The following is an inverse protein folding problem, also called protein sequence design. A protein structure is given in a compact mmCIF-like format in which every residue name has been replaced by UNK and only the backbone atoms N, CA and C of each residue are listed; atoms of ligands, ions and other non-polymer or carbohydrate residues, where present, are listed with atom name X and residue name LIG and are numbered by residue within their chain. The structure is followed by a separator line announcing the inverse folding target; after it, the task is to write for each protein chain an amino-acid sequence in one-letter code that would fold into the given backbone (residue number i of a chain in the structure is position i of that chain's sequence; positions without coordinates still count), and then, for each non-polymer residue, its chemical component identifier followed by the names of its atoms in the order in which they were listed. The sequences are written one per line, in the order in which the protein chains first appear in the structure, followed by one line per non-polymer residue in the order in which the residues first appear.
data_IF_710184115110
#
_entry.id   IF_710184115110
#
_cell.length_a   1.000
_cell.length_b   1.000
_cell.length_c   1.000
_cell.angle_alpha   90.00
_cell.angle_beta   90.00
_cell.angle_gamma   90.00
#
_symmetry.space_group_name_H-M   'P 1'
#
loop_
_entity.id
_entity.type
_entity.pdbx_description
1 polymer ?
#
# COMPACT_ATOMS: atom_id res chain seq x y z
N UNK A 1 21.11 -17.50 -2.73
CA UNK A 1 22.01 -16.22 -2.46
C UNK A 1 21.42 -15.31 -3.00
N UNK A 2 20.29 -14.43 -2.11
CA UNK A 2 19.93 -13.43 -2.88
C UNK A 2 20.60 -11.92 -3.46
N UNK A 3 20.33 -11.89 -4.12
CA UNK A 3 20.76 -10.36 -5.12
C UNK A 3 20.85 -9.03 -4.10
N UNK A 4 22.14 -8.32 -3.74
CA UNK A 4 21.82 -7.02 -3.11
C UNK A 4 21.01 -6.59 -4.11
N UNK A 5 20.32 -5.68 -3.82
CA UNK A 5 19.66 -4.22 -4.88
C UNK A 5 20.89 -3.53 -5.13
N UNK A 6 21.03 -2.58 -6.02
CA UNK A 6 22.04 -1.83 -6.43
C UNK A 6 21.97 -1.10 -5.25
N UNK A 7 23.28 -0.24 -5.06
CA UNK A 7 23.35 0.97 -3.69
C UNK A 7 23.19 2.38 -4.70
N UNK A 8 21.92 2.57 -4.24
CA UNK A 8 21.46 3.75 -4.54
C UNK A 8 19.63 4.33 -4.18
N UNK A 9 20.13 5.11 -2.88
CA UNK A 9 19.14 5.66 -2.21
C UNK A 9 18.94 5.39 -0.48
N UNK A 10 18.95 6.40 0.32
CA UNK A 10 18.70 5.82 1.89
C UNK A 10 17.07 5.14 2.09
N UNK A 11 16.61 5.30 1.39
CA UNK A 11 15.07 4.49 1.36
C UNK A 11 14.72 3.07 1.16
N UNK A 12 15.92 2.96 0.13
CA UNK A 12 16.33 1.42 -0.11
C UNK A 12 16.69 0.59 0.81
N UNK A 13 17.79 1.39 1.59
CA UNK A 13 18.38 0.80 2.75
C UNK A 13 17.25 0.65 3.93
N UNK A 14 16.27 1.19 4.40
CA UNK A 14 15.22 1.34 5.52
C UNK A 14 14.00 0.37 5.15
N UNK A 15 13.16 0.74 3.94
CA UNK A 15 12.55 -1.00 3.20
C UNK A 15 12.97 -2.10 3.42
N UNK A 16 14.99 -2.51 3.07
CA UNK A 16 15.43 -3.61 3.18
C UNK A 16 15.37 -4.17 4.68
N UNK A 17 15.17 -3.18 5.62
CA UNK A 17 14.80 -3.44 7.35
C UNK A 17 13.63 -4.21 7.51
N UNK A 18 12.99 -3.47 7.24
CA UNK A 18 11.24 -4.15 6.72
C UNK A 18 11.46 -5.77 6.36
N UNK A 19 12.01 -5.62 5.55
CA UNK A 19 11.79 -7.24 4.85
C UNK A 19 12.50 -8.42 5.66
N UNK A 20 13.50 -7.72 6.56
CA UNK A 20 14.15 -8.78 7.45
C UNK A 20 13.03 -9.13 8.46
N UNK A 21 12.91 -8.09 9.12
CA UNK A 21 11.24 -7.84 10.38
C UNK A 21 10.57 -8.79 9.50
N UNK A 22 9.38 -8.80 8.52
CA UNK A 22 9.09 -9.64 8.16
C UNK A 22 9.69 -11.18 8.16
N UNK A 23 10.99 -11.43 7.56
CA UNK A 23 11.22 -12.49 7.71
C UNK A 23 11.41 -13.11 9.27
N UNK A 24 11.65 -12.23 10.50
CA UNK A 24 11.17 -13.03 11.94
C UNK A 24 10.23 -12.71 12.45
N UNK A 25 9.50 -11.86 11.86
CA UNK A 25 7.93 -12.30 12.46
C UNK A 25 7.02 -13.45 11.74
N UNK A 26 7.42 -14.21 10.84
CA UNK A 26 6.83 -14.99 10.33
C UNK A 26 7.69 -16.65 10.39
N UNK A 27 6.50 -17.23 11.07
CA UNK A 27 7.13 -18.90 11.29
C UNK A 27 8.07 -19.54 10.42
N UNK A 28 8.72 -20.35 10.70
CA UNK A 28 9.61 -20.88 9.89
C UNK A 28 8.48 -22.03 9.07
N UNK A 29 9.11 -23.04 8.23
CA UNK A 29 8.49 -23.08 7.23
C UNK A 29 7.80 -24.61 7.89
N UNK A 30 6.67 -24.71 8.73
CA UNK A 30 6.93 -25.70 9.65
C UNK A 30 5.15 -26.13 9.50
N UNK A 31 4.49 -25.60 8.73
CA UNK A 31 3.29 -25.84 7.94
C UNK A 31 2.73 -25.59 6.86
N UNK A 32 1.61 -25.79 6.59
CA UNK A 32 1.39 -24.98 5.04
C UNK A 32 0.62 -23.86 5.23
N UNK A 33 0.13 -23.64 6.16
CA UNK A 33 -0.08 -22.17 6.55
C UNK A 33 1.23 -21.34 6.51
N UNK A 34 2.00 -21.59 7.39
CA UNK A 34 3.61 -20.48 7.80
C UNK A 34 4.10 -20.83 6.30
N UNK A 35 3.81 -21.83 5.34
CA UNK A 35 4.67 -21.85 4.00
C UNK A 35 3.71 -21.08 2.94
N UNK A 36 2.80 -20.31 3.15
CA UNK A 36 1.94 -19.95 2.26
C UNK A 36 2.59 -18.48 2.68
N UNK A 37 2.11 -17.47 4.15
CA UNK A 37 2.49 -16.78 4.47
C UNK A 37 3.97 -16.46 4.30
N UNK A 38 4.70 -17.00 4.49
CA UNK A 38 6.22 -16.83 3.97
C UNK A 38 6.02 -16.22 2.69
N UNK A 39 5.70 -17.20 1.67
CA UNK A 39 5.40 -17.27 0.04
C UNK A 39 4.75 -15.99 -0.47
N UNK A 40 4.12 -15.05 0.20
CA UNK A 40 3.24 -14.23 -0.26
C UNK A 40 3.98 -13.06 0.51
N UNK A 41 4.10 -12.94 1.99
CA UNK A 41 5.00 -11.47 2.40
C UNK A 41 6.21 -11.30 1.96
N UNK A 42 7.29 -12.48 1.61
CA UNK A 42 8.76 -12.06 1.02
C UNK A 42 8.39 -11.98 0.11
N UNK A 43 7.59 -12.13 -0.92
CA UNK A 43 7.69 -11.75 -2.36
C UNK A 43 8.44 -10.18 -2.55
N UNK A 44 8.84 -10.28 -3.66
CA UNK A 44 9.80 -8.87 -4.31
C UNK A 44 8.82 -8.12 -4.26
N UNK A 45 8.64 -6.72 -3.96
CA UNK A 45 7.80 -5.59 -3.84
C UNK A 45 8.28 -4.45 -3.96
N UNK A 46 7.81 -3.46 -4.40
CA UNK A 46 8.38 -1.98 -4.16
C UNK A 46 8.31 -1.43 -2.79
N UNK A 47 8.10 -2.07 -1.60
CA UNK A 47 7.82 -2.07 -0.13
C UNK A 47 6.92 -0.17 0.20
N UNK A 48 6.54 0.21 -1.26
CA UNK A 48 6.25 1.82 -1.33
C UNK A 48 5.49 2.30 0.00
N UNK A 49 4.54 1.72 0.92
CA UNK A 49 3.75 1.51 2.31
C UNK A 49 5.19 1.69 3.00
N UNK A 50 5.67 0.82 3.59
CA UNK A 50 7.15 0.88 4.75
C UNK A 50 7.45 1.64 3.96
N UNK A 51 8.29 2.55 2.96
CA UNK A 51 9.28 3.30 2.76
C UNK A 51 8.41 4.59 2.78
N UNK A 52 6.80 5.08 2.77
CA UNK A 52 6.10 6.27 3.57
C UNK A 52 6.26 5.99 5.38
N UNK A 53 6.34 5.10 6.04
CA UNK A 53 6.51 4.40 7.23
C UNK A 53 7.42 5.49 7.65
N UNK A 54 9.02 4.87 6.84
CA UNK A 54 10.12 5.79 7.40
C UNK A 54 10.22 7.04 6.92
N UNK A 55 9.77 7.51 5.92
CA UNK A 55 10.30 8.41 4.99
C UNK A 55 9.17 9.51 6.01
N UNK A 56 8.11 9.58 6.40
CA UNK A 56 7.30 9.91 7.33
C UNK A 56 7.72 10.21 8.89
N UNK A 57 8.43 9.21 9.22
CA UNK A 57 8.55 8.80 10.99
C UNK A 57 10.28 10.04 11.18
N UNK A 58 10.60 9.76 9.51
CA UNK A 58 12.11 10.68 10.02
C UNK A 58 11.84 12.32 10.56
N UNK A 59 10.73 12.50 10.02
CA UNK A 59 9.80 13.85 10.60
C UNK A 59 9.78 13.64 12.05
N UNK A 60 9.60 12.84 12.72
CA UNK A 60 9.16 12.27 13.91
C UNK A 60 10.68 11.92 14.74
N UNK A 61 11.27 13.19 15.71
CA UNK A 61 12.60 13.05 16.09
C UNK A 61 12.37 11.66 17.47
N UNK A 62 11.06 11.92 18.61
CA UNK A 62 11.07 11.19 19.38
C UNK A 62 10.91 9.25 19.15
N UNK A 63 10.65 9.00 17.82
CA UNK A 63 10.59 8.01 17.11
C UNK A 63 11.38 7.06 17.00
N UNK A 64 11.90 5.76 17.62
CA UNK A 64 13.03 5.43 16.93
C UNK A 64 13.05 3.93 15.56
N UNK A 65 13.84 4.15 15.25
CA UNK A 65 14.07 3.41 14.05
C UNK A 65 13.55 1.69 14.24
N UNK A 66 13.92 1.41 15.16
CA UNK A 66 13.02 -0.16 15.20
C UNK A 66 11.41 0.06 15.94
N UNK A 67 10.98 1.28 15.98
CA UNK A 67 9.63 1.49 15.84
C UNK A 67 8.94 1.29 14.82
N UNK A 68 9.71 1.93 13.42
CA UNK A 68 9.59 2.43 12.27
C UNK A 68 9.38 1.05 11.73
N UNK A 69 10.71 0.18 12.05
CA UNK A 69 10.80 -1.44 11.42
C UNK A 69 9.26 -1.88 11.85
N UNK A 70 8.90 -1.99 12.90
CA UNK A 70 7.47 -2.91 13.38
C UNK A 70 6.36 -2.07 12.71
N UNK A 71 6.14 -0.62 12.71
CA UNK A 71 5.19 -0.24 11.72
C UNK A 71 5.56 -0.75 10.49
N UNK A 72 6.23 -0.02 9.78
CA UNK A 72 6.28 -0.43 8.20
C UNK A 72 5.86 -2.40 8.44
N UNK A 73 6.77 -3.21 8.66
CA UNK A 73 6.12 -4.52 8.66
C UNK A 73 4.69 -4.65 9.48
N UNK A 74 4.33 -4.08 10.03
CA UNK A 74 2.57 -4.18 10.07
C UNK A 74 1.72 -3.48 9.17
N UNK A 75 2.01 -2.49 8.33
CA UNK A 75 1.96 -2.02 7.49
C UNK A 75 1.77 -3.31 6.02
N UNK A 76 2.64 -3.93 5.46
CA UNK A 76 3.38 -4.82 4.54
C UNK A 76 2.54 -5.73 4.73
N UNK A 77 2.25 -6.17 5.65
CA UNK A 77 1.50 -7.45 6.09
C UNK A 77 0.09 -7.24 6.32
N UNK A 78 -0.52 -6.11 6.29
CA UNK A 78 -1.74 -5.56 5.99
C UNK A 78 -2.07 -5.65 4.66
N UNK A 79 -0.61 -5.23 3.95
CA UNK A 79 -1.12 -5.07 2.43
C UNK A 79 -1.03 -6.77 1.88
N UNK A 80 -0.11 -7.43 2.20
CA UNK A 80 -0.20 -8.86 1.80
C UNK A 80 -1.36 -9.52 1.91
N UNK A 81 -2.04 -9.19 2.65
CA UNK A 81 -3.48 -10.14 3.12
C UNK A 81 -3.81 -9.59 2.24
N UNK A 82 -4.36 -8.67 2.25
CA UNK A 82 -5.35 -7.60 0.85
C UNK A 82 -4.82 -8.13 -0.17
N UNK A 83 -4.02 -8.32 -0.59
CA UNK A 83 -3.48 -8.72 -2.01
C UNK A 83 -3.97 -10.19 -2.44
N UNK A 84 -3.35 -11.00 -1.79
CA UNK A 84 -3.46 -12.38 -1.19
C UNK A 84 -5.19 -12.90 -1.29
N UNK A 85 -6.34 -11.66 -0.68
CA UNK A 85 -7.58 -11.80 -0.78
C UNK A 85 -8.20 -11.26 -2.14
N UNK A 86 -7.45 -10.29 -2.71
CA UNK A 86 -7.93 -9.95 -4.15
C UNK A 86 -7.64 -10.62 -5.15
N UNK A 87 -6.59 -11.46 -5.32
CA UNK A 87 -6.13 -12.62 -6.38
C UNK A 87 -7.21 -13.97 -6.37
N UNK A 88 -8.02 -14.18 -5.03
CA UNK A 88 -8.59 -15.02 -5.32
C UNK A 88 -10.27 -14.97 -6.47
N UNK A 89 -10.38 -16.24 -6.81
CA UNK A 89 -11.52 -16.56 -7.67
C UNK A 89 -12.79 -16.09 -8.02
N UNK A 90 -13.02 -15.57 -6.44
CA UNK A 90 -14.43 -14.73 -6.24
C UNK A 90 -14.44 -13.19 -6.47
N UNK A 91 -13.01 -12.64 -5.99
CA UNK A 91 -12.50 -11.74 -6.40
C UNK A 91 -11.94 -11.31 -7.79
N UNK A 92 -10.70 -10.45 -8.32
CA UNK A 92 -10.12 -10.31 -9.32
C UNK A 92 -9.58 -11.95 -9.55
N UNK A 93 -10.00 -13.08 -9.41
CA UNK A 93 -9.23 -14.03 -10.21
C UNK A 93 -7.70 -14.24 -10.89
N UNK A 94 -6.83 -13.22 -10.33
CA UNK A 94 -5.70 -13.20 -10.88
C UNK A 94 -4.83 -14.29 -10.06
N UNK A 95 -3.68 -14.99 -11.39
CA UNK A 95 -3.59 -16.44 -11.25
C UNK A 95 -1.94 -16.00 -10.97
N UNK A 96 -1.47 -14.92 -11.12
CA UNK A 96 -0.24 -14.40 -11.10
C UNK A 96 -0.08 -13.27 -10.25
N UNK A 97 1.12 -12.85 -9.33
CA UNK A 97 0.92 -11.93 -8.46
C UNK A 97 2.34 -11.82 -8.48
N UNK A 98 3.16 -10.20 -8.43
CA UNK A 98 4.82 -9.80 -8.30
C UNK A 98 5.67 -10.91 -9.27
N UNK A 99 5.34 -11.50 -10.50
CA UNK A 99 5.65 -12.51 -11.11
C UNK A 99 5.96 -14.24 -10.70
N UNK A 100 5.46 -14.07 -9.76
CA UNK A 100 4.69 -15.62 -8.93
C UNK A 100 3.83 -15.84 -9.39
N UNK A 101 2.72 -16.97 -9.19
CA UNK A 101 1.91 -17.59 -9.05
C UNK A 101 1.36 -17.53 -7.90
N UNK A 102 -0.37 -16.92 -7.82
CA UNK A 102 -0.62 -16.31 -6.79
C UNK A 102 -1.11 -17.41 -5.55
N UNK A 103 -1.68 -17.20 -4.28
CA UNK A 103 -1.54 -17.95 -3.51
C UNK A 103 -2.39 -18.85 -3.47
N UNK A 104 -3.84 -18.62 -4.01
CA UNK A 104 -4.67 -19.75 -4.29
C UNK A 104 -4.48 -20.68 -5.76
N UNK A 105 -3.54 -20.69 -7.07
CA UNK A 105 -2.93 -21.22 -7.52
C UNK A 105 -1.70 -21.82 -6.87
N UNK A 106 -0.96 -21.36 -5.74
CA UNK A 106 0.01 -22.37 -5.57
C UNK A 106 -0.33 -23.22 -4.47
N UNK A 107 -1.55 -22.69 -3.32
CA UNK A 107 -1.44 -23.75 -2.39
C UNK A 107 -2.82 -24.17 -2.81
N UNK A 108 -3.71 -23.37 -2.53
CA UNK A 108 -5.47 -23.88 -2.86
C UNK A 108 -6.14 -22.59 -2.30
N UNK A 109 -7.50 -22.22 -2.83
CA UNK A 109 -8.40 -21.12 -1.96
C UNK A 109 -8.36 -21.10 -0.75
N UNK A 110 -8.42 -22.37 -0.10
CA UNK A 110 -8.82 -22.55 1.59
C UNK A 110 -7.88 -22.06 2.07
N UNK A 111 -6.61 -22.63 1.39
CA UNK A 111 -5.04 -22.14 2.23
C UNK A 111 -4.76 -20.56 2.08
N UNK A 112 -5.47 -20.00 0.83
CA UNK A 112 -5.11 -18.42 0.51
C UNK A 112 -6.10 -17.53 1.86
N UNK A 113 -6.97 -17.92 1.66
CA UNK A 113 -8.02 -17.53 2.78
C UNK A 113 -7.67 -17.09 3.80
N UNK A 114 -7.07 -18.48 4.59
CA UNK A 114 -6.76 -18.46 5.86
C UNK A 114 -5.65 -17.95 6.20
N UNK A 115 -4.28 -17.76 4.84
CA UNK A 115 -3.41 -17.04 4.79
C UNK A 115 -3.40 -15.90 5.23
N UNK A 116 -4.37 -15.06 4.61
CA UNK A 116 -4.83 -13.42 4.48
C UNK A 116 -4.98 -13.15 5.89
N UNK A 117 -6.04 -14.23 7.06
CA UNK A 117 -6.77 -14.12 7.90
C UNK A 117 -5.39 -14.26 9.19
N UNK A 118 -4.53 -15.11 8.51
CA UNK A 118 -3.37 -14.98 9.73
C UNK A 118 -2.55 -13.76 9.68
N UNK A 119 -2.59 -13.34 8.61
CA UNK A 119 -1.55 -11.86 7.99
C UNK A 119 -1.99 -11.17 8.30
N UNK A 120 -3.43 -10.82 8.97
CA UNK A 120 -4.06 -9.57 9.18
C UNK A 120 -3.89 -9.82 10.68
N UNK A 121 -4.27 -10.79 11.19
CA UNK A 121 -4.32 -11.21 12.92
C UNK A 121 -2.58 -10.76 12.95
N UNK A 122 -1.52 -11.38 12.62
CA UNK A 122 0.35 -11.19 12.96
C UNK A 122 -0.12 -9.75 12.80
N UNK A 123 0.16 -8.59 11.57
CA UNK A 123 0.13 -7.48 11.93
C UNK A 123 -0.19 -6.55 12.74
N UNK A 124 -1.51 -7.16 13.17
CA UNK A 124 -2.27 -6.00 14.68
C UNK A 124 -1.31 -7.27 15.99
N UNK A 125 -0.78 -8.08 16.20
CA UNK A 125 -0.08 -8.90 17.06
C UNK A 125 1.16 -8.03 17.16
N UNK A 126 2.04 -7.86 15.86
CA UNK A 126 3.50 -7.13 15.54
C UNK A 126 3.36 -5.86 16.64
N UNK A 127 2.06 -4.97 16.15
CA UNK A 127 2.07 -3.96 17.02
C UNK A 127 2.00 -3.45 18.46
N UNK A 128 1.03 -4.73 18.82
CA UNK A 128 0.97 -4.73 20.23
C UNK A 128 1.78 -5.61 21.25
N UNK A 129 2.83 -6.39 20.23
CA UNK A 129 4.00 -7.27 21.30
C UNK A 129 5.45 -6.12 21.05
N UNK A 130 5.41 -5.53 20.09
CA UNK A 130 6.58 -4.33 19.95
C UNK A 130 6.92 -3.85 21.26
N UNK A 131 8.52 -4.05 21.80
CA UNK A 131 9.20 -3.79 22.97
C UNK A 131 8.92 -1.69 22.15
N UNK A 132 9.03 -1.43 21.47
CA UNK A 132 9.53 -0.07 20.74
C UNK A 132 8.49 0.75 20.50
N UNK A 133 7.08 0.52 20.57
CA UNK A 133 6.19 1.54 20.74
C UNK A 133 5.32 1.63 21.83
N UNK A 134 5.31 2.62 22.01
CA UNK A 134 4.52 2.96 23.53
C UNK A 134 3.02 2.46 23.60
N UNK A 135 2.66 2.55 24.16
CA UNK A 135 0.92 1.58 24.78
C UNK A 135 0.02 2.72 24.04
N UNK A 136 0.17 4.01 24.44
CA UNK A 136 -0.53 5.53 23.49
C UNK A 136 -0.77 4.73 21.83
N UNK A 137 0.76 4.92 21.34
CA UNK A 137 0.90 4.82 20.39
C UNK A 137 0.58 3.17 19.80
N UNK A 138 0.36 2.21 20.49
CA UNK A 138 -0.09 0.36 20.39
C UNK A 138 -1.29 0.99 20.07
N UNK A 139 -1.88 1.40 20.80
CA UNK A 139 -3.85 1.95 20.86
C UNK A 139 -3.86 2.76 19.61
N UNK A 140 -3.52 3.98 19.54
CA UNK A 140 -3.67 4.89 18.06
C UNK A 140 -3.49 4.04 16.65
N UNK A 141 -2.52 3.24 17.18
CA UNK A 141 -2.38 2.62 15.72
C UNK A 141 -2.91 1.85 15.34
N UNK A 142 -3.09 0.84 16.16
CA UNK A 142 -4.18 -0.46 16.00
C UNK A 142 -5.65 0.06 15.26
N UNK A 143 -6.37 1.65 15.94
CA UNK A 143 -7.16 2.27 16.03
C UNK A 143 -7.25 2.88 14.31
N UNK A 144 -6.16 3.21 14.10
CA UNK A 144 -5.99 3.80 12.46
C UNK A 144 -5.90 2.70 11.40
N UNK A 145 -5.28 1.88 12.12
CA UNK A 145 -4.87 0.65 10.84
C UNK A 145 -6.29 -0.24 10.37
N UNK A 146 -7.67 -0.45 12.11
CA UNK A 146 -8.56 -1.40 11.80
C UNK A 146 -9.71 -0.28 11.23
N UNK A 147 -9.59 1.08 11.24
CA UNK A 147 -10.26 1.72 10.71
C UNK A 147 -10.27 2.18 8.93
N UNK A 148 -8.94 2.20 8.89
CA UNK A 148 -8.60 1.85 7.37
C UNK A 148 -8.24 0.36 6.68
N UNK A 149 -8.52 -0.61 7.05
CA UNK A 149 -8.37 -1.93 6.47
C UNK A 149 -9.76 -2.52 6.87
N UNK A 150 -10.65 -2.07 7.87
CA UNK A 150 -12.27 -2.35 8.27
C UNK A 150 -13.43 -2.08 7.38
N UNK A 151 -14.54 -2.27 7.68
CA UNK A 151 -15.82 -2.61 7.20
C UNK A 151 -16.22 -0.73 6.09
N UNK A 152 -15.00 0.27 6.92
CA UNK A 152 -15.45 1.81 6.70
C UNK A 152 -14.75 2.44 5.49
N UNK A 153 -13.63 0.89 5.33
CA UNK A 153 -12.17 1.44 4.56
C UNK A 153 -12.34 0.49 3.49
N UNK A 154 -10.34 0.14 3.56
CA UNK A 154 -10.46 -1.24 2.49
C UNK A 154 -11.46 -2.05 2.24
N UNK A 155 -11.66 -2.97 2.97
CA UNK A 155 -12.60 -3.71 2.61
C UNK A 155 -14.04 -3.32 1.99
N UNK A 156 -14.56 -2.03 2.34
CA UNK A 156 -15.87 -1.17 1.81
C UNK A 156 -15.09 -0.87 0.33
N UNK A 157 -13.70 -0.44 0.36
CA UNK A 157 -13.61 0.02 -1.16
C UNK A 157 -13.63 -1.57 -1.73
N UNK A 158 -13.37 -2.52 -1.43
CA UNK A 158 -12.73 -4.00 -2.34
C UNK A 158 -14.74 -3.76 -2.59
N UNK A 159 -15.66 -3.75 -1.61
CA UNK A 159 -17.08 -4.74 -1.96
C UNK A 159 -17.14 -3.40 -3.47
N UNK A 160 -17.51 -2.25 -3.17
CA UNK A 160 -17.36 -0.53 -4.02
C UNK A 160 -16.69 -1.44 -5.59
N UNK A 161 -15.89 -1.89 -5.35
CA UNK A 161 -14.66 -2.13 -6.81
C UNK A 161 -15.57 -3.29 -7.48
N UNK A 162 -16.42 -4.48 -6.56
CA UNK A 162 -16.58 -5.43 -6.86
C UNK A 162 -18.42 -5.10 -7.52
N UNK A 163 -18.77 -4.13 -7.12
CA UNK A 163 -20.32 -3.40 -7.19
C UNK A 163 -19.72 -3.18 -8.44
N UNK A 164 -19.05 -2.10 -8.82
CA UNK A 164 -18.79 -1.42 -10.23
C UNK A 164 -18.28 -2.62 -10.86
N UNK A 165 -17.85 -3.63 -11.24
CA UNK A 165 -18.19 -4.46 -12.33
C UNK A 165 -19.52 -4.53 -12.76
N UNK A 166 -20.11 -4.91 -11.83
CA UNK A 166 -21.70 -5.67 -12.16
C UNK A 166 -22.65 -3.57 -12.41
N UNK A 167 -21.88 -2.51 -12.38
CA UNK A 167 -22.54 -1.63 -12.95
C UNK A 167 -23.43 -1.09 -11.65
N UNK A 168 -23.44 -1.55 -10.68
CA UNK A 168 -23.75 -1.08 -9.23
C UNK A 168 -23.23 0.03 -8.46
N UNK A 169 -22.18 0.62 -8.59
CA UNK A 169 -21.48 1.90 -7.83
C UNK A 169 -20.72 2.53 -9.31
N UNK A 170 -20.20 3.25 -8.84
CA UNK A 170 -19.94 4.54 -10.10
C UNK A 170 -18.97 5.83 -9.73
N UNK A 171 -18.53 5.73 -8.38
CA UNK A 171 -17.87 6.70 -8.00
C UNK A 171 -16.15 6.19 -7.40
N UNK A 172 -15.83 5.95 -8.66
CA UNK A 172 -14.01 5.75 -9.21
C UNK A 172 -13.32 6.39 -7.95
N UNK A 173 -13.44 7.54 -7.56
CA UNK A 173 -12.72 8.75 -6.49
C UNK A 173 -12.86 7.70 -5.00
N UNK A 174 -14.44 7.43 -4.84
CA UNK A 174 -14.58 6.41 -3.44
C UNK A 174 -13.97 5.39 -3.47
N UNK A 175 -13.72 4.51 -4.54
CA UNK A 175 -13.22 3.21 -4.58
C UNK A 175 -11.48 3.14 -4.19
N UNK A 176 -11.16 4.35 -5.33
CA UNK A 176 -10.01 4.66 -4.94
C UNK A 176 -9.29 4.77 -3.72
N UNK A 177 -10.13 5.77 -3.13
CA UNK A 177 -9.98 6.31 -1.58
C UNK A 177 -9.96 4.93 -0.54
N UNK A 178 -10.77 4.75 -0.78
CA UNK A 178 -10.72 3.42 0.39
C UNK A 178 -10.13 2.46 0.10
N UNK A 179 -10.04 1.99 -1.19
CA UNK A 179 -9.43 0.72 -1.32
C UNK A 179 -7.90 0.71 -1.28
N UNK A 180 -7.10 1.70 -1.52
CA UNK A 180 -5.75 2.00 -1.88
C UNK A 180 -5.59 2.87 -0.97
N UNK A 181 -6.17 3.99 -0.58
CA UNK A 181 -5.66 5.94 0.03
C UNK A 181 -5.74 5.36 1.13
N UNK A 182 -6.60 4.63 1.79
CA UNK A 182 -7.18 4.72 3.25
C UNK A 182 -5.78 3.80 4.31
N UNK A 183 -4.85 2.66 3.58
CA UNK A 183 -3.42 2.45 3.99
C UNK A 183 -2.42 2.99 3.75
N UNK A 184 -2.25 4.00 2.11
CA UNK A 184 -1.47 5.02 2.29
C UNK A 184 -1.48 5.70 3.40
N UNK A 185 -2.51 6.68 3.54
CA UNK A 185 -2.56 7.64 4.20
C UNK A 185 -2.25 7.07 6.12
N UNK A 186 -2.77 6.23 6.27
CA UNK A 186 -2.55 5.24 8.06
C UNK A 186 -0.73 5.17 7.90
N UNK A 187 -0.33 4.92 6.97
CA UNK A 187 1.14 4.55 6.39
C UNK A 187 2.06 5.43 6.89
N UNK A 188 1.69 7.15 6.32
CA UNK A 188 2.49 8.22 6.79
C UNK A 188 1.58 8.77 7.64
N UNK A 189 0.48 8.32 8.41
CA UNK A 189 0.58 9.12 9.93
C UNK A 189 0.97 8.14 11.17
N UNK A 190 1.10 7.17 11.29
CA UNK A 190 1.26 5.73 12.09
C UNK A 190 2.44 6.44 13.28
N UNK A 191 3.56 6.99 12.61
CA UNK A 191 4.67 7.48 13.28
C UNK A 191 4.46 8.46 14.36
N UNK A 192 2.96 9.08 14.15
CA UNK A 192 3.05 10.47 14.65
C UNK A 192 1.66 10.12 15.48
N UNK A 193 1.28 9.04 15.29
CA UNK A 193 -0.12 8.61 16.49
C UNK A 193 0.63 8.22 18.04
N UNK A 194 -0.59 8.61 18.76
CA UNK A 194 -0.63 9.10 20.34
C UNK A 194 0.74 9.66 20.46
N UNK A 195 1.17 11.01 20.03
CA UNK A 195 2.31 12.04 20.71
C UNK A 195 1.33 13.46 20.40
N UNK A 196 0.85 14.13 20.92
CA UNK A 196 0.42 14.80 21.07
C UNK A 196 1.23 16.29 20.73
N UNK A 197 2.41 16.32 20.94
CA UNK A 197 3.49 17.12 20.33
C UNK A 197 3.09 17.51 18.87
N UNK A 198 3.18 16.59 18.48
CA UNK A 198 2.89 15.90 16.50
C UNK A 198 1.71 16.17 15.64
N UNK A 199 0.86 16.96 16.41
CA UNK A 199 -0.44 16.98 16.20
C UNK A 199 -0.44 18.15 14.96
N UNK A 200 0.06 18.84 14.65
CA UNK A 200 0.14 19.74 13.49
C UNK A 200 0.85 19.02 12.71
N UNK A 201 1.75 18.40 12.63
CA UNK A 201 2.71 17.22 11.73
C UNK A 201 1.66 16.17 11.00
N UNK A 202 1.04 15.93 12.54
CA UNK A 202 -0.36 14.51 12.01
C UNK A 202 -1.36 15.22 11.02
N UNK A 203 -1.82 16.60 11.56
CA UNK A 203 -2.57 16.89 10.18
C UNK A 203 -2.66 16.97 9.00
N UNK A 204 -1.14 17.54 8.63
CA UNK A 204 -0.47 17.91 7.22
C UNK A 204 -0.05 16.77 6.36
N UNK A 205 0.42 15.54 7.29
CA UNK A 205 0.45 14.42 6.79
C UNK A 205 -0.65 13.61 6.57
N UNK A 206 -1.68 13.26 7.41
CA UNK A 206 -2.93 13.49 7.10
C UNK A 206 -3.73 13.57 5.42
N UNK A 207 -3.55 15.00 5.85
CA UNK A 207 -3.82 15.40 4.08
C UNK A 207 -3.25 14.93 3.17
N UNK A 208 -1.89 15.37 3.16
CA UNK A 208 -1.01 14.74 2.30
C UNK A 208 -1.13 13.20 1.60
N UNK A 209 -1.39 12.57 3.14
CA UNK A 209 -1.48 10.69 2.66
C UNK A 209 -2.97 10.46 1.49
N UNK A 210 -3.96 11.02 2.28
CA UNK A 210 -5.37 11.41 1.31
C UNK A 210 -4.69 11.35 -0.25
N UNK A 211 -4.23 12.28 -0.70
CA UNK A 211 -4.23 12.99 -1.78
C UNK A 211 -2.94 12.80 -3.02
N UNK A 212 -1.95 12.06 -2.15
CA UNK A 212 -1.21 11.24 -2.50
C UNK A 212 -1.63 9.34 -2.58
N UNK A 213 -2.35 9.15 -2.19
CA UNK A 213 -3.47 7.71 -2.36
C UNK A 213 -4.04 7.90 -3.48
N UNK A 214 -4.56 9.44 -3.99
CA UNK A 214 -5.79 8.94 -5.23
C UNK A 214 -4.66 9.23 -5.52
N UNK A 215 -4.00 10.08 -6.11
CA UNK A 215 -2.49 10.37 -6.84
C UNK A 215 -1.93 9.30 -7.63
N UNK A 216 -1.49 8.02 -6.36
CA UNK A 216 -0.67 6.86 -7.22
C UNK A 216 -1.98 6.15 -7.96
N UNK A 217 -3.09 5.39 -7.22
CA UNK A 217 -3.96 4.71 -7.93
C UNK A 217 -4.71 5.27 -9.36
N UNK A 218 -4.87 6.64 -9.63
CA UNK A 218 -4.39 7.45 -10.70
C UNK A 218 -3.64 7.15 -11.74
N UNK A 219 -2.60 6.95 -11.23
CA UNK A 219 -1.49 6.44 -12.15
C UNK A 219 -1.35 5.19 -12.41
N UNK A 220 -1.87 4.33 -11.53
CA UNK A 220 -1.77 2.82 -11.75
C UNK A 220 -3.04 2.16 -12.58
N UNK A 221 -4.17 3.27 -12.53
CA UNK A 221 -5.23 3.11 -13.80
C UNK A 221 -4.54 3.29 -15.32
N UNK A 222 -3.80 4.60 -15.48
CA UNK A 222 -3.17 4.93 -16.69
C UNK A 222 -1.97 3.86 -16.83
N UNK A 223 -1.05 3.37 -16.13
CA UNK A 223 -0.08 2.50 -16.69
C UNK A 223 -0.75 1.04 -17.73
N UNK A 224 -1.39 0.73 -16.37
CA UNK A 224 -2.66 -0.40 -17.29
C UNK A 224 -3.37 -0.21 -18.30
N UNK A 225 -3.85 0.68 -18.67
CA UNK A 225 -4.32 0.78 -19.64
C UNK A 225 -3.30 1.01 -20.40
N UNK A 226 -2.33 1.71 -20.65
CA UNK A 226 -0.64 1.91 -21.25
C UNK A 226 -0.08 0.72 -21.77
N UNK A 227 -0.19 -0.32 -20.77
CA UNK A 227 0.42 -1.45 -20.91
C UNK A 227 -0.51 -2.62 -21.96
N UNK A 228 -1.23 -2.69 -21.65
CA UNK A 228 -2.31 -3.17 -22.33
C UNK A 228 -2.12 -2.52 -23.86
N UNK A 229 -2.46 -1.31 -24.18
CA UNK A 229 -2.42 -1.20 -25.37
C UNK A 229 -0.75 -1.42 -26.18
N UNK A 230 0.39 -1.40 -25.48
CA UNK A 230 1.62 -2.24 -25.93
C UNK A 230 1.49 -3.76 -26.62
N UNK A 231 0.68 -4.24 -25.28
CA UNK A 231 0.65 -5.90 -25.79
C UNK A 231 -0.76 -6.21 -26.58
N UNK A 232 -1.45 -5.24 -26.71
CA UNK A 232 -3.11 -5.68 -27.90
C UNK A 232 -2.84 -5.16 -29.64
N UNK A 233 -1.04 -4.30 -29.82
CA UNK A 233 -0.44 -4.21 -31.03
C UNK A 233 -1.01 -5.10 -32.12
N UNK A 234 -1.70 -6.20 -31.84
CA UNK A 234 -1.88 -7.20 -32.98
C UNK A 234 -3.64 -7.89 -32.47
N UNK A 235 -4.58 -7.34 -33.14
CA UNK A 235 -5.69 -7.87 -33.99
C UNK A 235 -7.01 -6.57 -33.02
N UNK A 236 -7.78 -6.25 -34.12
CA UNK A 236 -8.98 -5.58 -34.46
C UNK A 236 -10.22 -6.69 -33.91
N UNK A 237 -9.95 -7.37 -32.83
CA UNK A 237 -11.53 -8.00 -32.87
C UNK A 237 -11.44 -9.27 -31.60
N UNK A 238 -11.85 -7.26 -30.11
CA UNK A 238 -12.06 -8.25 -29.15
C UNK A 238 -12.57 -6.82 -28.82
N UNK A 239 -13.97 -6.48 -28.57
CA UNK A 239 -14.42 -5.20 -28.44
C UNK A 239 -15.61 -5.92 -27.00
N UNK A 240 -14.56 -6.37 -26.34
CA UNK A 240 -15.19 -6.99 -25.12
C UNK A 240 -14.49 -7.19 -24.23
N UNK A 241 -13.05 -6.72 -24.26
CA UNK A 241 -12.18 -6.92 -22.36
C UNK A 241 -12.55 -5.97 -21.65
N UNK A 242 -13.53 -6.05 -20.79
CA UNK A 242 -14.00 -5.86 -19.49
C UNK A 242 -14.05 -4.21 -19.26
N UNK A 243 -15.14 -3.93 -18.97
CA UNK A 243 -14.98 -2.14 -18.98
C UNK A 243 -15.12 -2.05 -17.69
N UNK A 244 -13.62 -2.42 -17.07
CA UNK A 244 -13.55 -1.80 -15.51
C UNK A 244 -13.81 -0.62 -15.41
N UNK A 245 -14.25 -0.04 -14.45
CA UNK A 245 -14.18 1.36 -13.80
C UNK A 245 -13.04 1.74 -13.72
N UNK A 246 -12.27 2.56 -14.32
CA UNK A 246 -11.38 3.09 -14.27
C UNK A 246 -10.99 4.52 -14.40
N UNK A 247 -10.52 5.43 -13.49
CA UNK A 247 -10.01 6.82 -13.73
C UNK A 247 -9.87 7.07 -15.08
N UNK A 248 -9.27 6.46 -15.70
CA UNK A 248 -9.03 6.94 -17.28
C UNK A 248 -10.79 5.93 -18.27
N UNK A 249 -11.29 5.24 -17.74
CA UNK A 249 -13.04 5.17 -18.44
C UNK A 249 -13.34 6.40 -18.03
N UNK A 250 -13.56 6.84 -16.92
CA UNK A 250 -14.22 8.26 -16.64
C UNK A 250 -14.08 9.63 -16.91
N UNK A 251 -12.73 9.91 -16.80
CA UNK A 251 -12.31 10.88 -17.65
C UNK A 251 -11.44 10.88 -18.71
N UNK A 252 -11.04 10.29 -19.02
CA UNK A 252 -10.16 10.22 -19.86
C UNK A 252 -8.62 10.16 -19.92
N UNK A 253 -7.37 9.07 -20.49
CA UNK A 253 -5.97 9.53 -20.08
C UNK A 253 -5.31 10.91 -19.78
N UNK A 254 -5.31 11.47 -20.53
CA UNK A 254 -4.97 13.14 -20.47
C UNK A 254 -5.36 13.94 -19.10
N UNK A 255 -6.37 14.03 -18.91
CA UNK A 255 -7.23 14.12 -17.66
C UNK A 255 -7.10 13.85 -16.26
N UNK A 256 -6.43 12.40 -16.46
CA UNK A 256 -6.42 11.57 -15.17
C UNK A 256 -4.91 11.75 -15.26
N UNK A 257 -4.33 11.78 -15.88
CA UNK A 257 -2.73 12.16 -15.33
C UNK A 257 -2.19 13.92 -15.18
N UNK A 258 -3.40 14.60 -15.60
CA UNK A 258 -3.12 16.22 -15.26
C UNK A 258 -3.58 16.31 -14.05
N UNK A 259 -4.78 15.40 -13.49
CA UNK A 259 -5.35 15.39 -11.80
C UNK A 259 -3.99 14.77 -10.92
N UNK A 260 -3.45 13.49 -11.21
CA UNK A 260 -2.42 13.11 -10.51
C UNK A 260 -1.29 13.91 -10.60
N UNK A 261 -0.87 14.68 -11.21
CA UNK A 261 0.21 15.64 -11.30
C UNK A 261 -0.16 16.89 -10.51
N UNK A 262 -1.44 17.52 -10.47
CA UNK A 262 -2.18 18.15 -9.76
C UNK A 262 -1.75 18.13 -8.15
N UNK A 263 -2.75 16.78 -8.12
CA UNK A 263 -2.32 16.66 -6.89
C UNK A 263 -1.05 15.98 -6.18
N UNK A 264 0.23 15.81 -7.05
CA UNK A 264 1.12 15.58 -6.33
C UNK A 264 1.57 16.89 -6.02
N UNK A 265 1.74 17.23 -7.08
CA UNK A 265 2.20 18.79 -7.00
C UNK A 265 1.81 19.74 -5.24
N UNK A 266 0.31 19.62 -5.41
CA UNK A 266 -0.11 20.29 -4.30
C UNK A 266 0.49 19.47 -2.87
N UNK A 267 0.70 18.00 -2.71
CA UNK A 267 1.31 17.60 -1.88
C UNK A 267 2.98 18.06 -1.48
N UNK A 268 3.74 18.54 -2.75
CA UNK A 268 4.99 18.85 -2.30
C UNK A 268 4.97 19.74 -2.03
N UNK A 269 4.50 21.17 -2.41
CA UNK A 269 4.10 22.76 -2.00
C UNK A 269 4.02 22.46 -0.62
N UNK A 270 2.57 21.88 -0.32
CA UNK A 270 2.51 21.55 1.22
C UNK A 270 3.39 20.92 2.49
N UNK A 271 4.13 19.51 1.68
CA UNK A 271 5.36 19.63 2.29
C UNK A 271 6.57 20.04 2.82
N UNK A 272 6.56 21.14 1.38
CA UNK A 272 7.71 21.95 1.69
C UNK A 272 7.58 22.95 2.38
N UNK A 273 6.51 23.71 2.45
CA UNK A 273 5.60 24.75 3.12
C UNK A 273 5.49 24.72 5.20
N UNK A 274 5.32 23.07 5.03
CA UNK A 274 5.40 22.53 6.71
C UNK A 274 6.39 22.36 7.00
N UNK A 275 7.32 21.97 6.65
CA UNK A 275 8.46 21.17 6.87
C UNK A 275 9.89 21.95 6.43
N UNK A 276 11.05 21.30 7.35
CA UNK A 276 12.42 21.75 6.53
C UNK A 276 12.63 20.86 5.32
N UNK A 277 13.43 21.54 4.96
CA UNK A 277 13.67 20.76 3.47
C UNK A 277 14.46 19.44 3.53
N UNK A 278 15.55 19.70 4.17
CA UNK A 278 16.35 18.76 4.66
C UNK A 278 15.67 17.40 5.50
N UNK A 279 14.78 18.13 6.11
CA UNK A 279 13.87 17.01 7.06
C UNK A 279 13.11 15.96 6.10
N UNK A 280 12.51 16.61 5.25
CA UNK A 280 11.38 16.32 4.50
C UNK A 280 11.46 15.48 3.10
N UNK A 281 13.25 15.49 2.86
CA UNK A 281 13.49 15.46 1.46
C UNK A 281 13.15 14.07 1.07
N UNK A 282 12.96 13.08 1.50
CA UNK A 282 12.98 11.73 1.71
C UNK A 282 11.59 11.27 1.33
N UNK A 283 10.53 11.86 2.06
CA UNK A 283 8.94 12.14 2.09
C UNK A 283 8.90 12.62 0.41
N UNK A 284 9.43 13.87 -0.42
CA UNK A 284 9.23 14.96 -1.75
C UNK A 284 9.88 13.84 -2.47
N UNK A 285 10.78 12.81 -2.35
CA UNK A 285 11.32 12.08 -3.55
C UNK A 285 10.36 10.77 -3.58
N UNK A 286 10.18 10.38 -2.24
CA UNK A 286 8.75 9.32 -2.25
C UNK A 286 7.42 9.48 -3.45
N UNK A 287 7.06 11.07 -2.76
CA UNK A 287 5.62 11.23 -3.82
C UNK A 287 6.30 11.49 -4.98
N UNK A 288 7.23 12.08 -5.46
CA UNK A 288 7.64 12.62 -6.54
C UNK A 288 7.87 11.27 -7.21
N UNK A 289 8.40 9.81 -6.69
CA UNK A 289 8.87 8.55 -7.54
C UNK A 289 6.98 8.05 -7.38
N UNK A 290 6.17 7.78 -6.59
CA UNK A 290 4.66 7.25 -6.60
C UNK A 290 4.24 8.10 -8.06
N UNK A 291 4.36 9.28 -8.21
CA UNK A 291 3.59 9.71 -9.82
C UNK A 291 4.28 9.50 -10.76
N UNK A 292 5.54 9.63 -10.71
CA UNK A 292 6.84 9.33 -12.13
C UNK A 292 6.95 8.09 -12.45
N UNK A 293 6.80 7.02 -11.66
CA UNK A 293 6.72 5.81 -12.39
C UNK A 293 6.44 5.42 -13.44
N UNK A 294 7.17 4.47 -14.34
CA UNK A 294 6.38 3.76 -15.89
C UNK A 294 6.34 2.34 -15.59
N UNK A 295 6.38 1.67 -14.39
CA UNK A 295 5.52 0.67 -14.31
C UNK A 295 5.77 0.38 -12.23
#
# INVERSE_FOLDING_TARGET
MIRRPPRSTPLYSSAASDVYKRQDCLLPDTNKIASSMRYSALADSKCIRAGLVFASGNLNKEISNSALIDMATSIELMHTYSLIHDDLPSMDNDEMRRGQASSHIKFNEATAILTGDALQALAYENIVSSPNITQLQKISSIKALSNACGHEGMILGQQYDLDAENNEYNDIKKIHELKTGKLIRVAMIMPHLGNEKQKNQLIVLDEVGRDLGLAFQIIDDVLEVSSDSATLGKSNQSDLVNEKLTYVSAFGKEASINQAHALSNACISKLESSFNNDEVAELLALAKFMVKRKS
#
